data_IF_548878025726
#
_entry.id   IF_548878025726
#
_cell.length_a   1.000
_cell.length_b   1.000
_cell.length_c   1.000
_cell.angle_alpha   90.00
_cell.angle_beta   90.00
_cell.angle_gamma   90.00
#
_symmetry.space_group_name_H-M   'P 1'
#
loop_
_entity.id
_entity.type
_entity.pdbx_description
1 polymer ?
#
# COMPACT_ATOMS: atom_id res chain seq x y z
N UNK A 1 11.62 -19.78 -27.28
CA UNK A 1 10.97 -18.82 -25.91
C UNK A 1 11.50 -17.59 -25.80
N UNK A 2 11.55 -16.48 -26.73
CA UNK A 2 12.17 -15.20 -26.04
C UNK A 2 11.29 -13.71 -26.65
N UNK A 3 10.27 -14.46 -27.26
CA UNK A 3 9.50 -13.49 -27.96
C UNK A 3 8.38 -12.98 -26.76
N UNK A 4 7.76 -13.58 -25.66
CA UNK A 4 6.22 -13.78 -24.81
C UNK A 4 6.70 -12.48 -23.96
N UNK A 5 8.08 -12.55 -23.06
CA UNK A 5 8.64 -11.57 -22.38
C UNK A 5 9.22 -10.39 -22.73
N UNK A 6 9.13 -10.12 -24.76
CA UNK A 6 9.39 -8.96 -24.64
C UNK A 6 7.80 -8.10 -24.77
N UNK A 7 6.44 -8.63 -25.02
CA UNK A 7 4.98 -8.46 -24.95
C UNK A 7 5.07 -8.37 -23.58
N UNK A 8 5.22 -8.71 -22.82
CA UNK A 8 5.04 -8.42 -21.30
C UNK A 8 5.65 -6.82 -20.87
N UNK A 9 6.67 -7.04 -21.27
CA UNK A 9 7.64 -5.24 -20.88
C UNK A 9 6.47 -4.11 -22.32
N UNK A 10 6.48 -4.51 -23.57
CA UNK A 10 5.11 -3.93 -24.30
C UNK A 10 3.71 -3.27 -23.88
N UNK A 11 3.08 -4.30 -22.80
CA UNK A 11 1.61 -4.01 -22.29
C UNK A 11 1.75 -2.81 -21.44
N UNK A 12 2.96 -2.68 -20.91
CA UNK A 12 2.95 -1.59 -19.53
C UNK A 12 3.12 -0.15 -20.13
N UNK A 13 3.36 -0.16 -21.42
CA UNK A 13 3.05 0.70 -22.48
C UNK A 13 2.08 1.81 -22.64
N UNK A 14 1.15 1.64 -22.67
CA UNK A 14 -0.18 1.77 -23.05
C UNK A 14 -1.07 2.02 -21.95
N UNK A 15 -0.88 3.26 -21.27
CA UNK A 15 -2.04 4.18 -20.74
C UNK A 15 -1.21 5.39 -20.38
N UNK A 16 -0.88 6.33 -21.16
CA UNK A 16 -0.75 7.81 -21.25
C UNK A 16 -2.09 8.32 -22.22
N UNK A 17 -2.84 9.29 -21.65
CA UNK A 17 -3.73 10.49 -22.16
C UNK A 17 -5.10 10.65 -21.34
N UNK A 18 -5.46 11.32 -19.94
CA UNK A 18 -6.20 12.24 -19.93
C UNK A 18 -6.22 13.47 -18.85
N UNK A 19 -5.45 13.87 -18.92
CA UNK A 19 -5.59 15.19 -18.54
C UNK A 19 -5.26 16.45 -19.76
N UNK A 20 -6.32 16.53 -20.37
CA UNK A 20 -6.17 17.85 -21.56
C UNK A 20 -6.24 19.20 -20.41
N UNK A 21 -4.72 19.73 -21.12
CA UNK A 21 -5.07 21.04 -20.83
C UNK A 21 -6.11 21.92 -20.17
N UNK A 22 -6.37 22.43 -18.97
CA UNK A 22 -7.16 23.74 -18.52
C UNK A 22 -6.56 24.30 -17.51
N UNK A 23 -5.55 25.24 -17.85
CA UNK A 23 -5.77 25.76 -16.73
C UNK A 23 -6.88 26.29 -15.82
N UNK A 24 -6.55 26.18 -14.68
CA UNK A 24 -7.50 27.21 -13.91
C UNK A 24 -6.65 27.56 -12.08
N UNK A 25 -5.98 28.00 -11.90
CA UNK A 25 -6.32 28.47 -10.69
C UNK A 25 -7.23 28.35 -10.01
N UNK A 26 -7.55 27.69 -9.45
CA UNK A 26 -8.62 27.40 -7.54
C UNK A 26 -8.20 26.05 -7.07
N UNK A 27 -7.46 26.93 -5.92
CA UNK A 27 -7.77 25.25 -4.81
C UNK A 27 -8.79 25.28 -4.07
N UNK A 28 -9.51 24.01 -5.10
CA UNK A 28 -11.04 23.54 -4.80
C UNK A 28 -10.70 22.44 -3.71
N UNK A 29 -11.14 22.40 -2.28
CA UNK A 29 -11.42 21.21 -1.38
C UNK A 29 -12.22 20.78 -2.24
N UNK A 30 -11.37 19.22 -2.48
CA UNK A 30 -12.11 17.87 -2.82
C UNK A 30 -12.79 17.25 -1.74
N UNK A 31 -14.08 17.70 -1.23
CA UNK A 31 -14.94 16.86 -1.01
C UNK A 31 -15.69 15.29 -1.73
N UNK A 32 -15.13 14.34 -1.36
CA UNK A 32 -15.54 13.49 -1.83
C UNK A 32 -16.69 12.60 -1.85
N UNK A 33 -17.77 13.26 -2.37
CA UNK A 33 -19.44 12.40 -2.05
C UNK A 33 -20.08 12.20 -3.67
N UNK A 34 -20.21 10.83 -3.97
CA UNK A 34 -21.05 10.79 -4.96
C UNK A 34 -20.31 10.46 -6.44
N UNK A 35 -20.28 8.99 -6.61
CA UNK A 35 -20.43 8.57 -7.70
C UNK A 35 -20.97 6.81 -7.50
N UNK A 36 -22.17 6.76 -8.05
CA UNK A 36 -22.78 5.00 -7.82
C UNK A 36 -21.61 4.19 -8.61
N UNK A 37 -21.51 2.26 -7.61
CA UNK A 37 -20.86 1.68 -8.09
C UNK A 37 -19.46 1.32 -8.61
N UNK A 38 -18.51 1.26 -7.83
CA UNK A 38 -17.48 0.52 -7.44
C UNK A 38 -16.47 0.38 -6.39
N UNK A 39 -16.32 -0.72 -6.17
CA UNK A 39 -14.71 -0.93 -5.58
C UNK A 39 -15.19 -0.80 -3.47
N UNK A 40 -15.31 -1.25 -3.07
CA UNK A 40 -14.56 -0.79 -1.72
C UNK A 40 -13.28 -0.53 -1.41
N UNK A 41 -12.95 0.65 -1.59
CA UNK A 41 -11.64 1.04 -1.22
C UNK A 41 -10.80 0.26 -0.34
N UNK A 42 -11.18 0.09 1.15
CA UNK A 42 -10.26 -0.70 1.90
C UNK A 42 -10.96 -2.01 2.39
N UNK A 43 -9.72 -2.32 2.90
CA UNK A 43 -10.50 -3.73 3.74
C UNK A 43 -11.32 -3.80 4.52
N UNK A 44 -12.68 -4.23 4.14
CA UNK A 44 -13.34 -4.18 5.13
C UNK A 44 -14.01 -5.74 6.06
N UNK A 45 -13.81 -5.84 7.65
CA UNK A 45 -14.13 -6.29 8.37
C UNK A 45 -15.15 -6.37 8.88
N UNK A 46 -15.91 -7.52 9.34
CA UNK A 46 -17.28 -7.44 9.52
C UNK A 46 -17.13 -7.11 11.19
N UNK A 47 -18.13 -7.27 12.12
CA UNK A 47 -18.06 -6.78 13.35
C UNK A 47 -17.63 -8.07 14.29
N UNK A 48 -18.02 -9.50 13.67
CA UNK A 48 -17.14 -10.64 14.05
C UNK A 48 -16.09 -10.51 14.18
N UNK A 49 -15.52 -10.46 13.01
CA UNK A 49 -13.83 -10.60 12.54
C UNK A 49 -13.10 -9.45 13.29
N UNK A 50 -13.72 -8.22 13.30
CA UNK A 50 -12.95 -7.20 14.37
C UNK A 50 -13.19 -7.82 15.65
N UNK A 51 -14.33 -8.18 16.23
CA UNK A 51 -14.36 -8.24 17.80
C UNK A 51 -13.10 -9.45 18.39
N UNK A 52 -13.79 -10.56 16.96
CA UNK A 52 -12.31 -11.73 17.15
C UNK A 52 -10.76 -11.57 17.51
N UNK A 53 -10.51 -10.86 16.45
CA UNK A 53 -9.13 -10.27 16.28
C UNK A 53 -8.85 -9.21 17.20
N UNK A 54 -9.63 -8.39 17.84
CA UNK A 54 -9.29 -7.23 18.95
C UNK A 54 -8.00 -7.68 19.78
N UNK A 55 -6.90 -6.37 19.76
CA UNK A 55 -5.75 -7.00 20.79
C UNK A 55 -5.10 -7.54 19.95
N UNK A 56 -4.57 -7.94 19.03
CA UNK A 56 -3.87 -9.02 18.24
C UNK A 56 -2.83 -7.89 17.41
N UNK A 57 -1.54 -7.94 17.57
CA UNK A 57 -0.75 -7.37 17.07
C UNK A 57 0.19 -8.10 16.25
N UNK A 58 0.25 -8.26 15.22
CA UNK A 58 0.77 -9.71 14.07
C UNK A 58 1.73 -8.21 13.59
N UNK A 59 2.00 -7.43 13.78
CA UNK A 59 3.18 -6.33 13.10
C UNK A 59 4.17 -6.78 14.29
N UNK A 60 3.86 -7.14 15.93
CA UNK A 60 5.06 -7.41 16.29
C UNK A 60 5.76 -8.54 16.07
N UNK A 61 5.51 -9.19 14.95
CA UNK A 61 6.20 -10.55 14.71
C UNK A 61 6.88 -10.07 12.80
N UNK A 62 6.99 -8.83 12.95
CA UNK A 62 7.03 -8.90 11.68
C UNK A 62 6.43 -9.09 10.20
N UNK A 63 4.71 -9.73 10.35
CA UNK A 63 4.21 -10.95 9.32
C UNK A 63 5.30 -12.34 9.13
N UNK A 64 6.13 -12.49 9.75
CA UNK A 64 6.59 -13.87 9.99
C UNK A 64 6.04 -14.76 10.22
N UNK A 65 5.03 -15.51 9.70
CA UNK A 65 3.97 -16.72 10.15
C UNK A 65 4.46 -17.74 10.88
N UNK A 66 6.02 -18.55 11.40
CA UNK A 66 6.48 -18.76 12.30
C UNK A 66 6.55 -18.39 13.22
N UNK A 67 6.32 -17.41 13.68
CA UNK A 67 6.39 -16.60 15.09
C UNK A 67 4.91 -16.23 15.30
N UNK A 68 3.69 -16.55 14.52
CA UNK A 68 2.60 -16.40 14.50
C UNK A 68 2.03 -17.68 15.31
N UNK A 69 1.32 -17.22 16.56
CA UNK A 69 -0.22 -18.61 16.70
C UNK A 69 -0.86 -18.28 15.74
N UNK A 70 -1.95 -19.77 16.13
CA UNK A 70 -2.86 -19.94 15.33
C UNK A 70 -4.30 -18.68 14.74
N UNK A 71 -4.29 -17.89 15.33
CA UNK A 71 -5.22 -16.88 15.70
C UNK A 71 -4.42 -15.49 14.93
N UNK A 72 -3.56 -15.51 15.10
CA UNK A 72 -2.40 -14.38 14.39
C UNK A 72 -2.30 -14.92 13.04
N UNK A 73 -2.53 -15.67 12.75
CA UNK A 73 -2.33 -16.43 11.20
C UNK A 73 -3.16 -16.58 10.67
N UNK A 74 -4.31 -16.82 10.98
CA UNK A 74 -5.76 -16.63 10.54
C UNK A 74 -5.96 -15.20 10.27
N UNK A 75 -5.92 -14.44 11.53
CA UNK A 75 -5.58 -12.72 11.31
C UNK A 75 -5.07 -12.29 9.66
N UNK A 76 -3.65 -12.97 9.75
CA UNK A 76 -3.07 -12.29 8.47
C UNK A 76 -3.39 -13.05 7.20
N UNK A 77 -4.05 -14.21 7.09
CA UNK A 77 -4.61 -15.00 5.82
C UNK A 77 -5.91 -14.17 5.71
N UNK A 78 -6.43 -13.84 6.54
CA UNK A 78 -7.88 -12.99 6.49
C UNK A 78 -7.81 -11.95 5.46
N UNK A 79 -6.31 -11.09 6.23
CA UNK A 79 -6.08 -9.17 5.62
C UNK A 79 -5.32 -9.67 4.28
N UNK A 80 -4.95 -10.86 3.79
CA UNK A 80 -4.45 -11.30 2.42
C UNK A 80 -5.26 -11.58 2.00
N UNK A 81 -6.11 -12.02 2.15
CA UNK A 81 -7.77 -12.67 0.96
C UNK A 81 -8.79 -11.21 1.03
N UNK A 82 -9.09 -10.33 2.22
CA UNK A 82 -9.60 -9.57 1.71
C UNK A 82 -8.84 -7.98 0.97
N UNK A 83 -7.56 -7.91 0.67
CA UNK A 83 -6.94 -7.15 0.02
C UNK A 83 -6.86 -7.63 -1.55
N UNK A 84 -6.59 -9.01 -1.38
CA UNK A 84 -6.82 -9.65 -2.92
C UNK A 84 -8.24 -9.18 -3.33
N UNK A 85 -9.71 -9.66 -2.35
CA UNK A 85 -11.35 -9.01 -3.19
C UNK A 85 -11.03 -7.67 -3.53
N UNK A 86 -10.59 -7.02 -2.74
CA UNK A 86 -10.48 -5.36 -3.06
C UNK A 86 -9.83 -5.62 -4.69
N UNK A 87 -9.43 -6.00 -4.96
CA UNK A 87 -8.22 -5.13 -6.31
C UNK A 87 -8.48 -7.08 -7.26
N UNK A 88 -9.37 -7.47 -6.91
CA UNK A 88 -9.86 -8.96 -7.88
C UNK A 88 -10.18 -8.17 -9.29
N UNK A 89 -10.95 -7.84 -9.67
CA UNK A 89 -11.15 -6.99 -10.78
C UNK A 89 -10.61 -6.54 -11.49
N UNK A 90 -9.12 -5.28 -11.05
CA UNK A 90 -7.93 -4.79 -11.58
C UNK A 90 -6.79 -6.36 -11.88
N UNK A 91 -6.87 -7.08 -11.02
CA UNK A 91 -5.65 -8.00 -11.02
C UNK A 91 -6.21 -9.22 -12.34
N UNK A 92 -7.50 -9.31 -12.27
CA UNK A 92 -7.91 -10.27 -13.41
C UNK A 92 -7.77 -9.57 -14.94
N UNK A 93 -7.62 -8.35 -15.18
CA UNK A 93 -7.54 -7.72 -16.21
C UNK A 93 -6.12 -8.27 -16.73
N UNK A 94 -5.11 -7.51 -15.46
CA UNK A 94 -3.61 -7.92 -15.65
C UNK A 94 -2.89 -9.44 -15.40
N UNK A 95 -4.44 -10.53 -15.89
CA UNK A 95 -3.81 -11.80 -15.82
C UNK A 95 -3.21 -11.87 -14.38
N UNK A 96 -2.98 -11.04 -12.96
CA UNK A 96 -2.72 -11.93 -12.40
C UNK A 96 -3.70 -12.57 -11.18
N UNK A 97 -2.88 -14.28 -10.64
CA UNK A 97 -3.60 -14.84 -10.01
C UNK A 97 -3.72 -14.11 -8.29
N UNK A 98 -4.77 -14.50 -7.62
CA UNK A 98 -4.85 -14.70 -6.42
C UNK A 98 -3.14 -15.03 -5.65
N UNK A 99 -3.23 -16.37 -5.98
CA UNK A 99 -1.87 -16.44 -5.43
C UNK A 99 -0.91 -16.57 -5.58
N UNK A 100 -0.44 -15.75 -7.07
CA UNK A 100 0.70 -14.75 -7.39
C UNK A 100 0.21 -13.53 -6.74
N UNK A 101 -0.57 -13.16 -6.40
CA UNK A 101 -0.54 -11.47 -5.37
C UNK A 101 -0.59 -11.96 -3.98
N UNK A 102 -1.22 -13.19 -3.49
CA UNK A 102 -0.76 -12.90 -1.73
C UNK A 102 0.93 -13.71 -1.62
N UNK A 103 1.02 -14.12 -2.78
CA UNK A 103 2.38 -14.17 -2.39
C UNK A 103 3.42 -13.10 -2.48
N UNK A 104 3.33 -12.64 -3.70
CA UNK A 104 4.21 -11.05 -3.43
C UNK A 104 4.20 -10.11 -2.23
N UNK A 105 2.49 -10.12 -1.59
CA UNK A 105 2.15 -9.55 -0.76
C UNK A 105 2.85 -10.22 0.46
N UNK A 106 3.46 -11.69 0.83
CA UNK A 106 3.65 -12.34 1.82
C UNK A 106 5.20 -11.76 1.68
N UNK A 107 5.92 -11.87 0.12
CA UNK A 107 7.61 -11.52 0.23
C UNK A 107 7.52 -10.17 0.53
N UNK A 108 6.27 -9.10 0.40
CA UNK A 108 6.98 -7.91 0.68
C UNK A 108 6.69 -7.38 2.38
N UNK A 109 5.87 -7.98 3.04
CA UNK A 109 5.88 -8.13 4.23
C UNK A 109 6.68 -8.49 5.11
N UNK A 110 7.22 -9.75 4.92
CA UNK A 110 8.06 -10.61 5.29
C UNK A 110 9.53 -10.15 4.67
N UNK A 111 10.10 -10.65 5.22
CA UNK A 111 11.76 -10.29 4.88
C UNK A 111 12.49 -10.74 3.35
N UNK A 112 11.58 -11.33 2.84
CA UNK A 112 11.80 -12.23 1.57
C UNK A 112 12.27 -11.18 0.19
N UNK A 113 11.49 -10.18 0.62
CA UNK A 113 11.61 -9.21 -0.70
C UNK A 113 12.87 -8.87 -1.14
N UNK A 114 13.73 -8.65 -0.31
CA UNK A 114 15.34 -8.55 -0.25
C UNK A 114 15.82 -9.27 -1.28
N UNK A 115 15.48 -10.46 -1.30
CA UNK A 115 16.51 -12.14 -1.81
C UNK A 115 16.07 -11.64 -3.23
N UNK A 116 14.89 -10.61 -3.97
CA UNK A 116 14.82 -10.33 -5.35
C UNK A 116 15.25 -9.07 -5.75
N UNK A 117 16.36 -8.58 -5.01
CA UNK A 117 17.29 -7.16 -5.45
C UNK A 117 17.91 -7.22 -7.13
N UNK A 118 18.27 -8.60 -6.91
CA UNK A 118 19.03 -9.18 -8.44
C UNK A 118 18.31 -8.83 -10.03
N UNK A 119 16.74 -8.80 -9.59
CA UNK A 119 15.87 -8.24 -10.89
C UNK A 119 15.80 -7.13 -10.54
N UNK A 120 16.06 -6.11 -10.16
CA UNK A 120 15.65 -4.65 -10.24
C UNK A 120 16.66 -4.36 -11.72
N UNK A 121 15.43 -3.80 -12.60
CA UNK A 121 15.62 -2.70 -13.80
C UNK A 121 16.03 -1.29 -13.66
N UNK A 122 17.19 -1.32 -13.98
CA UNK A 122 17.89 -0.15 -13.70
C UNK A 122 17.85 0.60 -15.46
N UNK A 123 17.63 1.45 -14.96
CA UNK A 123 17.12 2.18 -16.50
C UNK A 123 17.37 3.73 -16.51
N UNK A 124 17.81 4.86 -17.66
CA UNK A 124 17.55 6.10 -17.70
C UNK A 124 16.54 6.36 -18.00
N UNK A 125 16.14 7.28 -16.85
CA UNK A 125 14.83 8.00 -16.97
C UNK A 125 15.47 9.42 -17.55
N UNK A 126 14.82 9.97 -18.44
CA UNK A 126 14.68 11.21 -18.91
C UNK A 126 15.31 12.00 -18.31
N UNK A 127 16.73 12.58 -18.64
CA UNK A 127 17.26 13.68 -17.63
C UNK A 127 17.91 13.12 -16.08
N UNK A 128 17.59 12.05 -15.98
CA UNK A 128 17.56 11.75 -14.51
C UNK A 128 19.34 10.63 -14.30
N UNK A 129 19.26 10.22 -13.10
CA UNK A 129 19.89 9.65 -13.15
C UNK A 129 19.82 7.73 -13.19
N UNK A 130 20.43 6.93 -13.16
CA UNK A 130 20.48 5.49 -13.57
C UNK A 130 18.73 5.42 -12.22
N UNK A 131 17.91 4.74 -12.82
CA UNK A 131 16.62 4.97 -12.17
C UNK A 131 15.98 3.73 -11.64
N UNK A 132 15.39 2.87 -11.22
CA UNK A 132 15.16 1.33 -10.30
C UNK A 132 13.76 1.40 -10.03
N UNK A 133 13.19 0.46 -11.00
CA UNK A 133 11.76 0.21 -10.64
C UNK A 133 11.44 -0.99 -9.61
N UNK A 134 11.75 -0.42 -8.65
CA UNK A 134 11.75 -1.55 -6.90
C UNK A 134 10.57 -2.39 -7.48
N UNK A 135 9.70 -1.60 -6.92
CA UNK A 135 8.07 -2.38 -6.54
C UNK A 135 6.91 -0.93 -7.08
N UNK A 136 5.96 -1.81 -7.22
CA UNK A 136 5.08 -0.64 -8.00
C UNK A 136 3.88 -0.37 -6.69
N UNK A 137 4.01 0.90 -7.38
CA UNK A 137 2.62 1.46 -6.44
C UNK A 137 1.68 0.86 -5.60
N UNK A 138 1.08 -0.25 -6.34
CA UNK A 138 -0.28 -0.66 -5.95
C UNK A 138 0.10 -2.05 -5.16
N UNK A 139 1.56 -2.34 -5.43
CA UNK A 139 1.85 -3.87 -4.26
C UNK A 139 2.32 -2.80 -3.12
N UNK A 140 3.25 -1.69 -3.32
CA UNK A 140 3.47 -1.47 -1.73
C UNK A 140 2.22 -0.47 -1.06
N UNK A 141 1.19 -0.03 -2.12
CA UNK A 141 -0.25 0.39 -1.64
C UNK A 141 -0.85 -0.87 -0.89
N UNK A 142 -0.65 -2.13 -1.18
CA UNK A 142 -1.53 -3.52 -1.05
C UNK A 142 -0.81 -3.72 0.50
N UNK A 143 0.66 -3.77 0.42
CA UNK A 143 1.08 -4.32 1.30
C UNK A 143 1.18 -3.22 2.73
N UNK A 144 1.18 -2.10 2.58
CA UNK A 144 0.69 -0.95 3.55
C UNK A 144 -0.62 -0.92 4.15
N UNK A 145 -1.80 -1.08 3.48
CA UNK A 145 -3.47 -1.24 3.63
C UNK A 145 -3.21 -2.65 4.66
N UNK A 146 -2.35 -3.71 4.52
CA UNK A 146 -2.78 -4.81 5.59
C UNK A 146 -1.90 -4.37 6.83
N UNK A 147 -1.15 -3.30 6.71
CA UNK A 147 -0.57 -2.53 7.76
C UNK A 147 -1.14 -2.03 8.96
N UNK A 148 -1.87 -1.18 8.14
CA UNK A 148 -2.89 -0.04 9.01
C UNK A 148 -3.89 -0.61 8.78
N UNK A 149 -4.47 -1.65 8.29
CA UNK A 149 -5.78 -2.60 9.12
C UNK A 149 -5.72 -3.32 10.14
N UNK A 150 -4.38 -3.87 10.03
CA UNK A 150 -3.86 -4.96 11.52
C UNK A 150 -3.70 -4.15 13.02
N UNK A 151 -2.78 -2.90 12.35
CA UNK A 151 -2.16 -2.28 13.47
C UNK A 151 -3.74 -1.70 13.88
N UNK A 152 -4.94 -1.09 13.25
CA UNK A 152 -6.26 -0.49 13.77
C UNK A 152 -6.99 -1.73 14.74
N UNK A 153 -6.61 -2.98 14.34
CA UNK A 153 -7.50 -3.94 14.54
C UNK A 153 -7.39 -4.32 16.20
N UNK A 154 -5.52 -4.33 16.42
CA UNK A 154 -4.76 -4.10 17.77
C UNK A 154 -6.09 -3.51 18.32
N UNK A 155 -6.54 -2.49 18.08
CA UNK A 155 -6.88 -1.31 18.85
C UNK A 155 -8.41 -1.08 18.94
N UNK A 156 -9.03 -2.97 18.72
CA UNK A 156 -10.09 -2.65 18.46
C UNK A 156 -11.02 -1.65 17.25
N UNK A 157 -10.35 -0.81 16.43
CA UNK A 157 -11.13 -0.10 15.19
C UNK A 157 -10.80 -0.64 14.06
N UNK A 158 -11.68 -0.85 12.97
CA UNK A 158 -12.11 -1.34 11.59
C UNK A 158 -11.40 -0.41 10.46
N UNK A 159 -11.41 0.76 11.01
CA UNK A 159 -10.95 1.45 9.83
C UNK A 159 -10.34 3.51 10.38
N UNK A 160 -9.66 4.00 9.59
CA UNK A 160 -9.25 5.38 10.05
C UNK A 160 -10.42 6.56 10.52
N UNK A 161 -11.30 6.37 9.81
CA UNK A 161 -12.88 6.97 10.06
C UNK A 161 -13.05 6.29 11.77
N UNK A 162 -12.94 5.41 11.74
CA UNK A 162 -13.55 5.21 13.18
C UNK A 162 -12.95 5.72 14.28
N UNK A 163 -10.95 5.62 13.68
CA UNK A 163 -10.34 5.71 14.97
C UNK A 163 -10.46 7.56 14.92
N UNK A 164 -10.79 8.25 13.93
CA UNK A 164 -11.25 9.64 14.05
C UNK A 164 -12.46 9.92 14.64
N UNK A 165 -13.33 9.09 14.83
CA UNK A 165 -14.73 9.18 15.49
C UNK A 165 -14.28 9.24 16.88
N UNK A 166 -13.72 7.89 17.12
CA UNK A 166 -12.86 7.62 18.55
C UNK A 166 -12.04 8.50 19.33
N UNK A 167 -11.22 9.20 18.47
CA UNK A 167 -10.20 9.96 19.26
C UNK A 167 -10.06 11.51 18.83
N UNK A 168 -11.01 11.89 17.66
CA UNK A 168 -10.76 13.09 17.22
C UNK A 168 -10.01 13.37 16.14
N UNK A 169 -9.82 14.41 15.05
CA UNK A 169 -8.82 14.29 14.24
C UNK A 169 -7.31 14.24 14.63
N UNK A 170 -7.27 15.36 15.65
CA UNK A 170 -5.76 15.26 16.43
C UNK A 170 -5.74 14.17 16.88
N UNK A 171 -6.43 13.53 17.72
CA UNK A 171 -6.38 12.40 18.74
C UNK A 171 -5.47 11.21 17.47
N UNK A 172 -6.18 11.10 16.52
CA UNK A 172 -5.76 9.91 15.54
C UNK A 172 -4.67 10.58 14.71
N UNK A 173 -4.02 12.27 14.40
CA UNK A 173 -3.15 11.76 14.29
C UNK A 173 -2.06 11.67 15.11
N UNK A 174 -2.04 12.42 16.27
CA UNK A 174 -1.09 11.57 17.24
C UNK A 174 -0.63 10.13 17.44
N UNK A 175 -2.15 9.26 17.41
CA UNK A 175 -2.10 7.84 16.93
C UNK A 175 -1.51 7.22 15.96
N UNK A 176 -1.94 7.73 14.70
CA UNK A 176 -1.28 7.22 13.69
C UNK A 176 0.35 7.12 13.74
N UNK A 177 0.52 8.60 14.00
CA UNK A 177 2.41 8.76 13.55
C UNK A 177 2.50 7.89 14.78
N UNK A 178 2.30 7.77 16.23
CA UNK A 178 2.65 6.58 17.05
C UNK A 178 2.77 5.53 16.84
N UNK A 179 1.73 4.73 16.01
CA UNK A 179 1.38 3.57 15.97
C UNK A 179 1.77 2.83 14.34
N UNK A 180 1.39 4.01 13.62
CA UNK A 180 2.03 3.39 12.44
C UNK A 180 3.39 3.70 11.64
N UNK A 181 4.03 4.59 12.17
CA UNK A 181 5.27 5.31 11.63
C UNK A 181 6.29 4.51 11.94
N UNK A 182 6.99 3.53 12.69
CA UNK A 182 7.75 2.70 12.43
C UNK A 182 7.52 1.36 11.95
N UNK A 183 6.15 1.15 11.84
CA UNK A 183 5.53 -0.32 11.25
C UNK A 183 5.52 0.18 9.58
N UNK A 184 5.58 1.33 8.96
CA UNK A 184 5.63 1.39 7.29
C UNK A 184 6.85 1.80 7.52
N UNK A 185 8.05 2.38 7.85
CA UNK A 185 8.99 2.38 7.67
C UNK A 185 9.78 1.06 7.83
N UNK A 186 9.20 -0.05 8.27
CA UNK A 186 9.64 -1.49 8.25
C UNK A 186 9.75 -1.96 7.14
N UNK A 187 7.77 -1.36 6.02
CA UNK A 187 7.71 -2.02 4.87
C UNK A 187 8.76 -1.43 3.83
N UNK A 188 8.65 -0.23 4.38
CA UNK A 188 9.72 0.38 3.42
C UNK A 188 11.13 0.25 3.19
N UNK A 189 11.87 -0.49 4.47
CA UNK A 189 12.94 -0.92 4.52
C UNK A 189 13.04 -2.34 3.41
N UNK A 190 12.21 -3.11 3.73
CA UNK A 190 12.12 -4.88 3.15
C UNK A 190 11.90 -4.57 2.08
N UNK A 191 11.37 -3.74 1.21
CA UNK A 191 11.49 -3.18 -0.41
C UNK A 191 12.79 -2.23 -0.85
N UNK A 192 13.61 -1.76 0.13
CA UNK A 192 14.71 -1.41 -0.15
C UNK A 192 14.29 -0.02 -0.48
N UNK A 193 13.36 0.94 -0.16
CA UNK A 193 13.02 1.87 -0.11
C UNK A 193 13.34 2.75 1.26
N UNK A 194 14.39 2.08 2.64
CA UNK A 194 14.67 2.65 3.59
C UNK A 194 14.30 4.33 3.43
N UNK A 195 14.86 5.02 2.10
CA UNK A 195 15.24 6.46 2.51
C UNK A 195 13.96 7.30 2.47
N UNK A 196 12.44 6.81 1.89
CA UNK A 196 11.77 7.27 1.99
C UNK A 196 11.28 7.44 3.50
N UNK A 197 11.52 7.19 3.86
CA UNK A 197 11.56 7.15 5.54
C UNK A 197 11.51 7.85 6.11
N UNK A 198 12.50 9.15 5.47
CA UNK A 198 13.04 10.69 5.88
C UNK A 198 11.29 11.54 5.52
N UNK A 199 10.28 11.09 4.82
CA UNK A 199 9.14 11.87 4.68
C UNK A 199 8.16 11.13 5.26
N UNK A 200 7.95 10.13 6.15
CA UNK A 200 6.72 9.18 6.87
C UNK A 200 5.99 10.10 7.69
N UNK A 201 6.86 11.42 8.57
CA UNK A 201 5.89 12.36 9.57
C UNK A 201 5.03 13.04 9.14
N UNK A 202 5.12 13.68 7.99
CA UNK A 202 4.66 14.21 7.15
C UNK A 202 3.25 13.38 6.48
N UNK A 203 4.04 12.41 6.17
CA UNK A 203 2.52 11.38 5.14
C UNK A 203 1.51 10.37 5.86
N UNK A 204 2.25 9.95 7.28
CA UNK A 204 1.34 9.46 7.89
C UNK A 204 0.35 10.03 8.65
N UNK A 205 0.64 11.16 8.76
CA UNK A 205 -0.12 12.05 9.33
C UNK A 205 -1.75 12.51 8.32
N UNK A 206 -1.27 12.33 7.63
CA UNK A 206 -1.77 12.67 5.99
C UNK A 206 -3.37 11.59 5.73
N UNK A 207 -3.04 10.65 6.00
CA UNK A 207 -3.55 9.09 5.97
C UNK A 207 -5.10 9.51 6.58
N UNK A 208 -5.19 10.59 7.46
CA UNK A 208 -6.39 10.76 8.51
C UNK A 208 -7.28 11.48 7.31
N UNK A 209 -7.10 12.22 6.13
CA UNK A 209 -7.87 12.90 5.67
C UNK A 209 -8.21 12.41 4.27
N UNK A 210 -8.02 10.37 4.17
CA UNK A 210 -8.34 10.19 2.95
C UNK A 210 -9.60 8.94 3.30
N UNK A 211 -9.64 8.68 4.48
CA UNK A 211 -10.43 7.84 4.84
C UNK A 211 -10.99 6.24 4.28
N UNK A 212 -10.53 6.24 3.06
CA UNK A 212 -10.56 4.84 2.19
C UNK A 212 -9.44 4.24 1.62
N UNK A 213 -9.22 4.43 1.40
CA UNK A 213 -7.42 3.58 1.14
C UNK A 213 -6.16 4.45 1.71
N UNK A 214 -5.62 4.31 2.84
CA UNK A 214 -5.16 4.90 3.14
C UNK A 214 -3.20 4.18 2.61
N UNK A 215 -3.24 2.94 1.99
CA UNK A 215 -1.92 2.47 1.87
C UNK A 215 -1.83 2.93 0.40
N UNK A 216 -2.32 2.47 -0.10
CA UNK A 216 -2.44 3.09 -1.69
C UNK A 216 -2.17 4.84 -1.57
N UNK A 217 -3.00 5.81 -0.94
CA UNK A 217 -2.74 7.10 -0.62
C UNK A 217 -1.27 6.76 -0.30
N UNK A 218 -0.25 6.59 0.17
CA UNK A 218 0.83 6.67 1.06
C UNK A 218 1.80 5.98 0.25
N UNK A 219 1.70 5.34 -0.56
CA UNK A 219 2.66 4.57 -2.13
C UNK A 219 2.62 5.69 -2.74
N UNK A 220 1.54 5.89 -3.26
CA UNK A 220 1.53 7.56 -4.07
C UNK A 220 1.82 8.58 -4.14
N UNK A 221 1.95 9.28 -2.21
CA UNK A 221 2.92 9.95 -1.85
C UNK A 221 4.67 9.60 -1.98
N UNK A 222 4.90 7.99 -1.94
CA UNK A 222 6.30 8.28 -1.46
C UNK A 222 7.02 7.91 -3.02
N UNK A 223 6.04 7.75 -4.25
CA UNK A 223 6.23 7.95 -5.85
C UNK A 223 6.55 9.17 -5.75
N UNK A 224 5.59 10.21 -5.23
CA UNK A 224 5.59 11.55 -5.55
C UNK A 224 6.47 11.91 -5.29
N UNK A 225 7.59 11.88 -4.57
CA UNK A 225 9.12 12.50 -4.21
C UNK A 225 10.23 11.32 -3.88
N UNK A 226 10.04 10.50 -5.44
CA UNK A 226 11.17 9.75 -5.62
C UNK A 226 11.76 10.38 -6.44
N UNK A 227 13.07 9.63 -7.21
CA UNK A 227 13.78 9.86 -8.33
C UNK A 227 13.17 10.21 -9.68
N UNK A 228 11.72 9.16 -10.00
CA UNK A 228 11.29 9.44 -10.85
C UNK A 228 9.45 9.91 -10.61
N UNK A 229 9.11 10.68 -9.91
CA UNK A 229 7.76 10.90 -9.50
C UNK A 229 6.75 10.80 -9.96
N UNK A 230 5.77 10.08 -9.88
CA UNK A 230 4.16 9.51 -10.32
C UNK A 230 4.70 8.52 -11.89
N UNK A 231 5.95 7.87 -11.40
CA UNK A 231 6.00 6.92 -12.35
C UNK A 231 4.86 5.34 -11.98
N UNK A 232 4.45 5.31 -11.24
CA UNK A 232 3.47 4.02 -11.16
C UNK A 232 4.30 2.87 -10.53
N UNK A 233 5.67 3.59 -9.89
CA UNK A 233 6.56 2.42 -9.08
C UNK A 233 7.41 3.13 -7.99
N UNK A 234 8.15 2.81 -7.44
CA UNK A 234 9.11 3.78 -6.45
C UNK A 234 10.63 3.33 -6.89
N UNK A 235 10.97 4.61 -7.10
CA UNK A 235 12.11 4.71 -7.92
C UNK A 235 13.48 5.03 -7.11
N UNK A 236 14.43 4.63 -6.58
CA UNK A 236 15.54 4.93 -6.15
C UNK A 236 17.00 4.94 -7.17
N UNK A 237 18.06 5.65 -6.57
CA UNK A 237 19.26 6.23 -7.05
C UNK A 237 19.96 5.25 -7.38
#
# INVERSE_FOLDING_TARGET
>A
MHIKLRKFIASILAFVLSISVVGFKEISRIYAYESNKSEIDRIVLTNNELTTYKGLDIAKHQYDMTKMNEKERDLYNILLEKEYERQESSLDKQGVSKEEFINELKMILGNDYLVKQDSMIKYKAKGKKKATRLISVGALGSALNIVITATLIATGVGSIGELVKKLGKQGAKKWVKKHLSSKIVSVLTRVGAKTLGKWIGSFVVSIIDTYLDPGTFLAKKFDSVDIVPNSGYIELW
#
